data_IF_091779413894
#
_entry.id   IF_091779413894
#
_cell.length_a   1.000
_cell.length_b   1.000
_cell.length_c   1.000
_cell.angle_alpha   90.00
_cell.angle_beta   90.00
_cell.angle_gamma   90.00
#
_symmetry.space_group_name_H-M   'P 1'
#
loop_
_entity.id
_entity.type
_entity.pdbx_description
1 polymer ?
#
# COMPACT_ATOMS: atom_id res chain seq x y z
N UNK A 1 17.59 5.88 -6.01
CA UNK A 1 16.43 6.51 -6.17
C UNK A 1 15.98 6.95 -7.67
N UNK A 2 15.18 7.48 -8.23
CA UNK A 2 14.70 7.76 -9.42
C UNK A 2 14.38 8.95 -9.53
N UNK A 3 14.79 10.15 -10.44
CA UNK A 3 14.40 11.23 -10.48
C UNK A 3 13.62 11.78 -12.45
N UNK A 4 12.78 12.25 -12.13
CA UNK A 4 11.89 12.35 -13.21
C UNK A 4 11.52 14.33 -13.57
N UNK A 5 11.90 14.68 -14.96
CA UNK A 5 11.48 15.92 -15.17
C UNK A 5 10.49 16.35 -15.84
N UNK A 6 9.33 16.14 -15.35
CA UNK A 6 7.65 15.99 -15.42
C UNK A 6 7.23 17.10 -16.13
N UNK A 7 8.45 18.08 -16.74
CA UNK A 7 8.06 19.04 -17.67
C UNK A 7 8.56 19.04 -19.41
N UNK A 8 9.46 18.17 -19.02
CA UNK A 8 10.48 17.93 -20.07
C UNK A 8 9.99 16.35 -20.25
N UNK A 9 9.41 15.59 -19.30
CA UNK A 9 9.11 14.28 -19.35
C UNK A 9 7.80 13.80 -18.62
N UNK A 10 6.73 14.07 -19.36
CA UNK A 10 5.58 13.88 -18.03
C UNK A 10 5.25 12.41 -18.42
N UNK A 11 5.63 11.47 -19.06
CA UNK A 11 5.93 9.83 -19.24
C UNK A 11 6.45 9.22 -18.76
N UNK A 12 7.49 9.90 -17.76
CA UNK A 12 8.58 9.54 -16.86
C UNK A 12 9.31 7.94 -17.43
N UNK A 13 9.89 8.18 -18.43
CA UNK A 13 10.13 7.23 -19.47
C UNK A 13 11.68 7.61 -19.34
N UNK A 14 12.62 8.49 -18.77
CA UNK A 14 14.40 9.28 -18.56
C UNK A 14 14.32 9.64 -17.26
N UNK A 15 14.53 8.45 -16.75
CA UNK A 15 15.56 8.52 -15.31
C UNK A 15 17.12 8.83 -15.05
N UNK A 16 16.72 10.26 -14.69
CA UNK A 16 17.42 12.18 -14.71
C UNK A 16 18.48 11.15 -13.21
N UNK A 17 18.36 10.15 -12.46
CA UNK A 17 19.03 10.38 -11.24
C UNK A 17 20.72 10.05 -11.22
N UNK A 18 20.84 9.80 -12.60
CA UNK A 18 22.62 9.84 -12.79
C UNK A 18 23.34 10.92 -13.55
N UNK A 19 22.36 12.06 -14.03
CA UNK A 19 22.76 13.25 -14.96
C UNK A 19 23.30 14.05 -13.69
N UNK A 20 24.41 14.79 -14.16
CA UNK A 20 25.17 15.59 -13.58
C UNK A 20 24.41 16.65 -13.19
N UNK A 21 23.94 17.18 -14.45
CA UNK A 21 22.89 18.30 -14.21
C UNK A 21 21.92 18.62 -13.01
N UNK A 22 21.57 17.33 -13.02
CA UNK A 22 20.07 17.17 -11.62
C UNK A 22 20.98 16.55 -10.27
N UNK A 23 22.23 16.29 -10.21
CA UNK A 23 22.48 16.31 -9.22
C UNK A 23 22.44 16.86 -7.86
N UNK A 24 22.30 17.98 -7.80
CA UNK A 24 21.81 18.90 -6.55
C UNK A 24 20.27 18.67 -6.27
N UNK A 25 19.45 18.76 -7.29
CA UNK A 25 17.90 17.93 -7.12
C UNK A 25 17.84 16.90 -6.50
N UNK A 26 18.70 15.78 -6.82
CA UNK A 26 18.36 14.57 -6.43
C UNK A 26 19.05 14.22 -5.25
N UNK A 27 20.03 15.54 -4.61
CA UNK A 27 20.20 15.60 -3.08
C UNK A 27 19.43 15.49 -2.17
N UNK A 28 18.73 17.27 -2.34
CA UNK A 28 17.74 17.67 -1.57
C UNK A 28 16.31 16.89 -1.78
N UNK A 29 16.56 16.44 -2.57
CA UNK A 29 15.01 14.95 -2.56
C UNK A 29 15.90 13.81 -1.40
N UNK A 30 16.79 13.29 -1.34
CA UNK A 30 17.10 12.71 -0.67
C UNK A 30 17.54 12.65 0.41
N UNK A 31 17.57 14.39 0.83
CA UNK A 31 17.43 14.91 2.27
C UNK A 31 16.54 15.07 2.97
N UNK A 32 15.34 15.54 2.13
CA UNK A 32 13.89 15.56 2.37
C UNK A 32 12.99 14.37 3.05
N UNK A 33 13.39 13.20 2.03
CA UNK A 33 13.55 11.72 2.32
C UNK A 33 14.05 11.48 3.96
N UNK A 34 15.37 11.66 3.98
CA UNK A 34 15.55 11.26 5.33
C UNK A 34 15.26 11.86 6.18
N UNK A 35 14.95 13.12 5.87
CA UNK A 35 14.15 14.29 7.31
C UNK A 35 12.82 13.62 8.02
N UNK A 36 12.43 12.84 6.72
CA UNK A 36 11.13 12.48 6.93
C UNK A 36 10.75 11.16 7.28
N UNK A 37 11.52 10.41 6.83
CA UNK A 37 11.18 9.15 6.84
C UNK A 37 12.44 8.24 7.74
N UNK A 38 11.87 7.54 8.62
CA UNK A 38 13.15 6.37 9.21
C UNK A 38 12.76 5.12 8.45
N UNK A 39 13.65 4.82 7.64
CA UNK A 39 13.24 3.89 6.64
C UNK A 39 13.55 2.47 7.50
N UNK A 40 14.55 3.08 8.47
CA UNK A 40 15.12 1.11 8.92
C UNK A 40 13.90 0.71 10.21
N UNK A 41 13.17 1.80 10.46
CA UNK A 41 12.11 1.69 11.08
C UNK A 41 10.93 0.92 10.44
N UNK A 42 10.70 2.02 9.17
CA UNK A 42 9.41 1.44 8.27
C UNK A 42 9.36 0.14 7.98
N UNK A 43 10.98 -0.42 7.74
CA UNK A 43 11.21 -1.95 6.60
C UNK A 43 10.69 -2.70 8.41
N UNK A 44 11.56 -2.41 9.62
CA UNK A 44 11.18 -3.41 10.72
C UNK A 44 9.48 -3.68 10.73
N UNK A 45 8.99 -2.88 10.73
CA UNK A 45 7.12 -2.39 10.98
C UNK A 45 6.32 -3.64 9.78
N UNK A 46 6.63 -3.09 8.54
CA UNK A 46 6.27 -4.25 7.50
C UNK A 46 7.05 -5.30 7.35
N UNK A 47 8.12 -5.95 8.32
CA UNK A 47 8.15 -7.05 8.15
C UNK A 47 7.75 -7.97 9.50
N UNK A 48 7.56 -7.02 10.83
CA UNK A 48 6.96 -7.53 11.80
C UNK A 48 5.22 -7.54 11.54
N UNK A 49 4.53 -6.98 10.46
CA UNK A 49 3.37 -6.65 9.94
C UNK A 49 2.80 -8.00 8.75
N UNK A 50 3.92 -8.37 8.23
CA UNK A 50 3.85 -9.39 7.49
C UNK A 50 4.20 -10.82 8.06
N UNK A 51 4.88 -10.93 9.13
CA UNK A 51 5.02 -11.88 9.95
C UNK A 51 3.82 -12.60 10.11
N UNK A 52 3.14 -11.34 10.91
CA UNK A 52 1.82 -11.78 12.27
C UNK A 52 0.75 -12.05 11.23
N UNK A 53 0.91 -11.32 10.29
CA UNK A 53 -0.37 -11.62 9.05
C UNK A 53 -0.15 -13.16 8.60
N UNK A 54 0.94 -13.59 7.77
CA UNK A 54 1.02 -14.67 7.67
C UNK A 54 0.53 -15.59 8.69
N UNK A 55 1.25 -15.41 10.18
CA UNK A 55 0.40 -16.37 11.06
C UNK A 55 -0.89 -16.33 11.27
N UNK A 56 -1.36 -14.95 11.15
CA UNK A 56 -2.85 -15.35 11.40
C UNK A 56 -3.59 -16.00 10.62
N UNK A 57 -2.93 -15.59 8.92
CA UNK A 57 -3.95 -16.36 8.30
C UNK A 57 -3.66 -17.82 7.92
N UNK A 58 -2.48 -18.13 8.57
CA UNK A 58 -2.39 -19.74 9.37
C UNK A 58 -3.22 -20.45 9.88
N UNK A 59 -3.10 -19.82 10.87
CA UNK A 59 -4.28 -20.64 12.09
C UNK A 59 -6.01 -20.22 11.66
N UNK A 60 -6.53 -18.94 10.85
CA UNK A 60 -7.82 -18.99 10.41
C UNK A 60 -7.63 -20.04 9.37
N UNK A 61 -7.23 -20.80 8.75
CA UNK A 61 -7.57 -22.06 7.96
C UNK A 61 -7.72 -23.38 8.79
N UNK A 62 -7.19 -23.25 10.02
CA UNK A 62 -7.08 -24.52 11.21
C UNK A 62 -8.83 -24.10 11.71
N UNK A 63 -10.33 -25.24 11.69
CA UNK A 63 -11.15 -24.60 11.73
C UNK A 63 -12.17 -24.43 10.67
N UNK A 64 -13.64 -24.13 11.17
CA UNK A 64 -14.21 -23.23 10.12
C UNK A 64 -14.11 -22.05 9.58
N UNK A 65 -13.85 -21.84 7.96
CA UNK A 65 -13.90 -20.56 7.53
C UNK A 65 -15.14 -19.51 8.02
N UNK A 66 -13.90 -18.86 8.54
CA UNK A 66 -14.93 -17.20 8.83
C UNK A 66 -14.73 -16.93 7.28
N UNK A 67 -15.65 -16.20 6.45
CA UNK A 67 -15.65 -15.08 6.09
C UNK A 67 -15.81 -13.72 6.59
N UNK A 68 -14.58 -12.67 6.08
CA UNK A 68 -14.58 -11.20 6.47
C UNK A 68 -15.06 -10.94 5.34
N UNK A 69 -16.19 -11.07 4.16
CA UNK A 69 -16.62 -10.31 3.46
C UNK A 69 -18.33 -9.99 4.27
N UNK A 70 -18.01 -8.28 4.23
CA UNK A 70 -19.29 -7.97 4.82
C UNK A 70 -20.65 -8.12 3.97
N UNK A 71 -21.88 -9.38 4.73
CA UNK A 71 -22.41 -9.43 4.35
C UNK A 71 -23.97 -8.64 4.27
N UNK A 72 -24.46 -7.77 3.51
CA UNK A 72 -25.53 -6.56 4.14
C UNK A 72 -27.18 -7.93 4.53
N UNK A 73 -27.67 -7.34 5.78
CA UNK A 73 -28.90 -7.78 6.09
C UNK A 73 -29.57 -7.77 5.28
N UNK A 74 -30.25 -9.20 4.48
CA UNK A 74 -31.03 -9.46 3.44
C UNK A 74 -32.77 -9.57 4.03
N UNK A 75 -33.51 -9.12 4.68
CA UNK A 75 -34.62 -9.48 5.01
C UNK A 75 -36.03 -9.24 3.91
N UNK A 76 -36.45 -10.39 3.41
CA UNK A 76 -37.17 -10.75 2.48
C UNK A 76 -38.51 -10.00 3.08
N UNK A 77 -39.23 -9.95 4.18
CA UNK A 77 -40.58 -10.08 5.01
C UNK A 77 -40.74 -8.35 4.28
N UNK A 78 -39.98 -7.94 4.46
CA UNK A 78 -40.00 -6.01 3.96
C UNK A 78 -39.98 -6.04 2.95
N UNK A 79 -39.59 -6.67 2.01
CA UNK A 79 -38.71 -5.91 0.72
C UNK A 79 -40.11 -6.45 -0.46
N UNK A 80 -40.81 -7.32 0.11
CA UNK A 80 -42.36 -7.39 -1.30
C UNK A 80 -43.07 -7.83 -0.49
N UNK A 81 -44.55 -7.20 -0.77
CA UNK A 81 -45.81 -7.77 -0.63
C UNK A 81 -46.02 -9.18 -1.21
N UNK A 82 -46.33 -10.09 -0.21
CA UNK A 82 -46.67 -11.76 -0.28
C UNK A 82 -47.74 -11.45 0.29
N UNK A 83 -48.79 -11.50 -0.49
CA UNK A 83 -50.30 -12.04 -0.41
C UNK A 83 -50.59 -13.77 0.64
N UNK A 84 -51.25 -13.57 1.41
CA UNK A 84 -51.41 -15.10 1.79
C UNK A 84 -52.46 -15.86 0.66
#
# INVERSE_FOLDING_TARGET
MQLFDLDNDPDELHDCSNDEEYSSTIQQLRQILLDRFDFAAIHRDVLAKQQRSLYIKQSMRKGEHVSWDYSPPYNADTKYVRSK
#
